data_IF_955744209263
#
_entry.id   IF_955744209263
#
_cell.length_a   1.000
_cell.length_b   1.000
_cell.length_c   1.000
_cell.angle_alpha   90.00
_cell.angle_beta   90.00
_cell.angle_gamma   90.00
#
_symmetry.space_group_name_H-M   'P 1'
#
loop_
_entity.id
_entity.type
_entity.pdbx_description
1 polymer ?
#
# COMPACT_ATOMS: atom_id res chain seq x y z
N UNK A 1 -17.53 -16.58 -24.31
CA UNK A 1 -16.91 -16.75 -23.43
C UNK A 1 -17.24 -15.62 -22.00
N UNK A 2 -18.44 -15.68 -21.60
CA UNK A 2 -18.06 -14.44 -19.90
C UNK A 2 -17.25 -14.73 -19.10
N UNK A 3 -16.56 -13.97 -18.59
CA UNK A 3 -15.48 -14.40 -17.78
C UNK A 3 -16.18 -14.14 -16.36
N UNK A 4 -16.14 -15.41 -15.78
CA UNK A 4 -16.88 -15.84 -14.16
C UNK A 4 -15.80 -15.26 -13.15
N UNK A 5 -16.04 -14.54 -12.68
CA UNK A 5 -14.90 -14.00 -11.58
C UNK A 5 -15.99 -13.96 -10.17
N UNK A 6 -15.57 -14.18 -9.11
CA UNK A 6 -16.07 -13.93 -7.50
C UNK A 6 -15.31 -13.49 -6.66
N UNK A 7 -15.94 -13.18 -5.84
CA UNK A 7 -15.96 -12.57 -4.45
C UNK A 7 -15.99 -13.90 -3.18
N UNK A 8 -15.20 -13.98 -2.28
CA UNK A 8 -15.62 -14.69 -1.19
C UNK A 8 -16.33 -14.21 -0.07
N UNK A 9 -16.98 -13.26 0.18
CA UNK A 9 -17.87 -12.24 1.05
C UNK A 9 -18.36 -11.35 0.35
N UNK A 10 -19.49 -10.90 0.82
CA UNK A 10 -20.41 -9.57 -0.01
C UNK A 10 -19.92 -8.30 1.06
N UNK A 11 -18.98 -8.53 2.05
CA UNK A 11 -18.68 -7.43 2.83
C UNK A 11 -17.62 -6.82 2.51
N UNK A 12 -17.21 -6.13 2.68
CA UNK A 12 -15.71 -5.21 2.30
C UNK A 12 -14.73 -5.61 3.02
N UNK A 13 -14.55 -5.53 3.99
CA UNK A 13 -13.01 -5.84 5.06
C UNK A 13 -13.11 -7.55 4.66
N UNK A 14 -14.00 -8.58 4.79
CA UNK A 14 -13.73 -9.75 4.32
C UNK A 14 -13.09 -9.87 2.72
N UNK A 15 -13.96 -9.63 2.19
CA UNK A 15 -13.41 -9.66 0.70
C UNK A 15 -12.29 -9.09 0.57
N UNK A 16 -11.83 -7.99 1.24
CA UNK A 16 -10.42 -7.29 1.13
C UNK A 16 -9.26 -7.88 1.65
N UNK A 17 -9.47 -8.13 2.63
CA UNK A 17 -8.48 -9.52 3.84
C UNK A 17 -8.39 -10.81 2.92
N UNK A 18 -9.39 -11.17 1.94
CA UNK A 18 -9.36 -12.34 1.09
C UNK A 18 -8.38 -11.78 -0.16
N UNK A 19 -8.28 -10.58 -0.88
CA UNK A 19 -7.70 -10.16 -1.51
C UNK A 19 -5.88 -9.81 -1.00
N UNK A 20 -5.89 -9.50 0.09
CA UNK A 20 -4.70 -9.52 0.56
C UNK A 20 -4.00 -10.75 0.80
N UNK A 21 -4.58 -11.57 1.68
CA UNK A 21 -3.85 -12.55 1.90
C UNK A 21 -3.88 -14.36 1.09
N UNK A 22 -4.52 -14.04 0.35
CA UNK A 22 -5.33 -14.78 -0.80
C UNK A 22 -5.88 -15.99 0.01
N UNK A 23 -6.20 -15.55 1.38
CA UNK A 23 -7.17 -16.66 2.46
C UNK A 23 -8.80 -16.43 2.08
N UNK A 24 -9.39 -17.32 2.21
CA UNK A 24 -10.89 -17.40 2.76
C UNK A 24 -11.21 -16.87 4.55
N UNK A 25 -12.58 -15.85 4.22
CA UNK A 25 -13.32 -15.51 5.71
C UNK A 25 -12.71 -16.35 6.79
N UNK A 26 -12.97 -17.87 6.35
CA UNK A 26 -12.55 -18.27 7.79
C UNK A 26 -11.36 -19.24 8.31
N UNK A 27 -10.33 -18.82 7.53
CA UNK A 27 -8.82 -19.12 7.84
C UNK A 27 -8.16 -17.87 7.74
N UNK A 28 -8.37 -16.66 7.37
CA UNK A 28 -8.28 -15.07 8.01
C UNK A 28 -8.90 -14.32 9.26
N UNK A 29 -10.13 -14.71 9.80
CA UNK A 29 -10.85 -14.73 10.86
C UNK A 29 -11.32 -12.97 11.02
N UNK A 30 -11.27 -12.39 9.57
CA UNK A 30 -11.86 -11.23 9.13
C UNK A 30 -13.29 -11.46 8.67
N UNK A 31 -14.30 -10.94 9.71
CA UNK A 31 -15.53 -11.74 9.35
C UNK A 31 -16.82 -10.92 8.93
N UNK A 32 -16.85 -9.28 9.54
CA UNK A 32 -17.29 -8.46 9.37
C UNK A 32 -16.37 -6.73 8.56
N UNK A 33 -17.20 -6.10 9.01
CA UNK A 33 -16.09 -4.97 9.05
C UNK A 33 -16.29 -3.62 10.02
N UNK A 34 -16.38 -4.24 11.24
CA UNK A 34 -16.09 -3.58 12.29
C UNK A 34 -14.98 -4.04 13.25
N UNK A 35 -14.23 -3.30 14.09
CA UNK A 35 -12.82 -3.65 14.37
C UNK A 35 -12.90 -4.89 15.32
N UNK A 36 -14.24 -5.69 16.07
CA UNK A 36 -14.11 -6.57 16.69
C UNK A 36 -14.34 -7.99 16.08
N UNK A 37 -15.39 -7.33 14.69
CA UNK A 37 -14.92 -8.61 13.25
C UNK A 37 -13.48 -8.47 13.05
N UNK A 38 -12.23 -8.05 13.45
CA UNK A 38 -11.19 -7.99 12.88
C UNK A 38 -10.84 -7.11 11.77
N UNK A 39 -11.27 -6.40 11.64
CA UNK A 39 -11.37 -5.42 10.27
C UNK A 39 -10.37 -3.70 11.16
N UNK A 40 -9.21 -4.60 10.03
CA UNK A 40 -7.75 -3.23 10.80
C UNK A 40 -7.38 -3.54 12.45
N UNK A 41 -8.30 -4.56 12.99
CA UNK A 41 -7.94 -3.95 14.20
C UNK A 41 -6.24 -4.82 14.51
N UNK A 42 -5.99 -4.50 16.00
CA UNK A 42 -4.55 -4.82 16.22
C UNK A 42 -4.27 -6.52 15.54
N UNK A 43 -5.05 -7.32 16.04
CA UNK A 43 -4.76 -8.49 15.92
C UNK A 43 -5.01 -9.04 14.36
N UNK A 44 -5.66 -7.97 13.55
CA UNK A 44 -5.07 -8.24 12.08
C UNK A 44 -4.01 -8.05 12.15
N UNK A 45 -3.23 -6.59 12.13
CA UNK A 45 -1.76 -6.11 11.91
C UNK A 45 -0.87 -6.80 12.54
N UNK A 46 -0.91 -7.90 13.42
CA UNK A 46 0.19 -8.71 14.27
C UNK A 46 -0.09 -10.25 13.36
N UNK A 47 -1.12 -10.38 12.94
CA UNK A 47 -0.97 -11.55 12.46
C UNK A 47 -1.24 -12.06 11.05
N UNK A 48 -1.61 -11.32 10.49
CA UNK A 48 -2.46 -10.92 9.17
C UNK A 48 -1.33 -10.29 7.97
N UNK A 49 -0.95 -8.92 8.68
CA UNK A 49 -0.85 -8.07 7.66
C UNK A 49 0.80 -8.42 7.05
N UNK A 50 1.80 -9.16 8.09
CA UNK A 50 3.14 -9.26 7.68
C UNK A 50 2.88 -10.38 6.70
N UNK A 51 1.96 -11.09 6.01
CA UNK A 51 1.47 -12.23 5.48
C UNK A 51 1.28 -11.63 4.40
N UNK A 52 0.81 -10.36 4.22
CA UNK A 52 0.04 -9.96 3.16
C UNK A 52 0.91 -10.29 2.06
N UNK A 53 0.39 -10.30 0.58
CA UNK A 53 0.79 -10.24 -0.75
C UNK A 53 2.02 -8.55 -0.74
N UNK A 54 1.49 -7.42 -0.47
CA UNK A 54 2.43 -6.33 -0.27
C UNK A 54 3.72 -6.48 0.21
N UNK A 55 3.51 -7.10 1.49
CA UNK A 55 4.23 -7.50 2.65
C UNK A 55 5.23 -8.30 2.01
N UNK A 56 4.94 -9.60 1.62
CA UNK A 56 5.83 -10.58 0.94
C UNK A 56 6.38 -9.84 -0.46
N UNK A 57 5.96 -9.32 -1.09
CA UNK A 57 6.47 -8.50 -2.14
C UNK A 57 7.93 -7.77 -1.94
N UNK A 58 7.33 -6.62 -0.52
CA UNK A 58 8.71 -5.70 -0.91
C UNK A 58 9.99 -6.41 0.11
N UNK A 59 9.36 -7.55 1.05
CA UNK A 59 10.07 -8.16 1.79
C UNK A 59 11.41 -8.79 1.31
N UNK A 60 10.81 -9.73 0.91
CA UNK A 60 10.81 -11.04 0.00
C UNK A 60 11.83 -10.67 -1.46
N UNK A 61 11.01 -10.17 -2.48
CA UNK A 61 11.54 -9.93 -3.67
C UNK A 61 11.82 -8.39 -3.84
N UNK A 62 11.89 -7.36 -2.94
CA UNK A 62 12.30 -6.13 -3.25
C UNK A 62 11.48 -5.31 -3.93
N UNK A 63 10.09 -5.32 -3.86
CA UNK A 63 9.38 -4.72 -5.01
C UNK A 63 9.00 -2.93 -4.43
N UNK A 64 8.52 -2.29 -5.32
CA UNK A 64 8.22 -0.66 -4.65
C UNK A 64 6.90 -0.79 -5.26
N UNK A 65 5.87 -0.99 -4.26
CA UNK A 65 4.72 -1.09 -4.23
C UNK A 65 4.28 0.65 -3.69
N UNK A 66 2.93 0.33 -4.07
CA UNK A 66 1.92 1.79 -4.36
C UNK A 66 0.56 1.26 -3.93
N UNK A 67 0.27 1.94 -2.77
CA UNK A 67 -1.15 1.56 -2.51
C UNK A 67 -1.86 3.32 -2.46
N UNK A 68 -3.05 3.47 -2.95
CA UNK A 68 -3.96 4.11 -2.49
C UNK A 68 -5.57 4.13 -2.97
N UNK A 69 -5.88 4.83 -1.98
CA UNK A 69 -7.82 4.76 -1.54
C UNK A 69 -8.22 4.32 -0.35
N UNK A 70 -9.15 3.39 -0.39
CA UNK A 70 -9.57 2.30 0.87
C UNK A 70 -9.12 1.48 0.79
N UNK A 71 -8.40 1.33 2.26
CA UNK A 71 -8.10 0.28 2.61
C UNK A 71 -8.97 -0.89 3.62
N UNK A 72 -9.04 -0.88 4.72
CA UNK A 72 -9.94 -1.60 5.39
C UNK A 72 -10.76 -0.78 5.81
N UNK A 73 -12.27 -1.02 6.69
CA UNK A 73 -13.01 -0.19 6.60
C UNK A 73 -12.72 0.95 8.25
N UNK A 74 -12.12 0.30 9.03
CA UNK A 74 -11.62 0.72 10.46
C UNK A 74 -10.27 1.31 10.49
N UNK A 75 -9.47 1.32 9.07
CA UNK A 75 -8.13 1.85 9.06
C UNK A 75 -8.55 3.28 9.48
N UNK A 76 -7.32 3.47 10.42
CA UNK A 76 -7.55 5.44 10.62
C UNK A 76 -8.08 5.55 11.88
N UNK A 77 -9.01 4.60 12.50
CA UNK A 77 -9.32 4.56 13.91
C UNK A 77 -8.29 4.64 14.88
N UNK A 78 -8.67 5.57 15.86
CA UNK A 78 -7.94 5.18 17.54
C UNK A 78 -7.20 4.00 17.82
N UNK A 79 -8.53 3.34 17.13
CA UNK A 79 -8.36 1.96 18.27
C UNK A 79 -7.23 0.68 17.27
N UNK A 80 -7.53 1.32 15.81
CA UNK A 80 -6.28 0.53 14.78
C UNK A 80 -5.32 1.06 14.63
N UNK A 81 -4.51 2.01 15.64
CA UNK A 81 -3.72 2.50 15.59
C UNK A 81 -3.41 4.02 14.84
N UNK A 82 -4.83 4.65 14.29
CA UNK A 82 -4.95 5.85 13.64
C UNK A 82 -4.25 5.85 12.07
N UNK A 83 -4.17 7.28 11.67
CA UNK A 83 -3.74 7.62 10.57
C UNK A 83 -1.93 7.12 10.30
N UNK A 84 -1.38 6.80 11.15
CA UNK A 84 0.15 6.81 11.69
C UNK A 84 0.41 5.49 11.18
N UNK A 85 -0.49 4.52 11.63
CA UNK A 85 -0.29 3.34 10.99
C UNK A 85 -0.13 2.98 9.53
N UNK A 86 1.15 2.59 9.05
CA UNK A 86 1.04 1.84 7.63
C UNK A 86 1.41 0.75 7.50
N UNK A 87 0.51 -0.04 7.10
CA UNK A 87 0.56 -1.65 6.97
C UNK A 87 1.82 -1.95 6.23
N UNK A 88 2.54 -3.01 6.84
CA UNK A 88 3.63 -4.16 5.99
C UNK A 88 3.52 -3.80 4.56
N UNK A 89 4.65 -3.72 3.83
CA UNK A 89 4.70 -4.06 2.09
C UNK A 89 4.17 -3.04 1.37
N UNK A 90 4.01 -1.80 2.17
CA UNK A 90 4.02 -0.72 1.29
C UNK A 90 5.26 0.62 1.22
N UNK A 91 5.63 0.99 -0.02
CA UNK A 91 7.04 1.87 -0.23
C UNK A 91 6.04 3.23 0.36
N UNK A 92 5.02 3.11 -0.69
CA UNK A 92 4.20 4.31 -0.58
C UNK A 92 2.36 4.57 -0.02
N UNK A 93 2.08 4.88 0.57
CA UNK A 93 0.94 4.84 1.13
C UNK A 93 -0.02 6.25 0.98
N UNK A 94 -1.17 5.91 0.29
CA UNK A 94 -2.25 7.17 0.36
C UNK A 94 -3.41 6.23 0.62
N UNK A 95 -3.49 6.19 1.92
CA UNK A 95 -4.84 5.68 2.70
C UNK A 95 -5.82 6.50 2.95
N UNK A 96 -7.07 6.48 2.34
CA UNK A 96 -8.50 7.29 3.53
C UNK A 96 -9.10 7.02 4.41
N UNK A 97 -8.81 7.71 5.79
CA UNK A 97 -9.38 7.65 7.01
C UNK A 97 -10.63 6.68 6.43
N UNK A 98 -10.86 5.52 7.48
CA UNK A 98 -12.19 4.87 7.51
C UNK A 98 -12.71 4.41 6.12
N UNK A 99 -14.40 5.11 5.59
CA UNK A 99 -14.61 4.60 4.33
C UNK A 99 -14.46 5.62 3.17
N UNK A 100 -15.36 5.19 2.44
CA UNK A 100 -14.70 5.97 1.05
C UNK A 100 -15.55 7.10 1.08
N UNK A 101 -14.92 7.99 0.96
CA UNK A 101 -15.43 9.65 0.45
C UNK A 101 -15.04 10.64 -0.75
N UNK A 102 -15.79 11.22 -1.29
CA UNK A 102 -14.75 11.70 -2.32
C UNK A 102 -14.57 13.51 -2.10
N UNK A 103 -15.02 13.92 -1.25
CA UNK A 103 -14.91 15.12 -0.60
C UNK A 103 -14.86 14.79 0.52
N UNK A 104 -14.21 16.42 1.62
CA UNK A 104 -13.98 16.10 2.75
C UNK A 104 -13.47 14.86 4.04
N UNK A 105 -12.34 14.43 3.62
CA UNK A 105 -11.43 12.85 3.70
C UNK A 105 -10.52 13.49 4.30
N UNK A 106 -9.77 12.91 4.91
CA UNK A 106 -8.32 12.78 5.47
C UNK A 106 -7.94 11.20 4.79
N UNK A 107 -6.55 11.40 4.43
CA UNK A 107 -6.04 10.54 4.15
C UNK A 107 -3.90 10.74 5.06
N UNK A 108 -4.43 9.12 5.13
CA UNK A 108 -2.93 9.40 5.73
C UNK A 108 -1.68 8.85 4.53
N UNK A 109 -1.27 10.15 4.55
CA UNK A 109 0.08 10.18 3.35
C UNK A 109 1.22 9.52 4.32
N UNK A 110 1.79 8.54 3.60
CA UNK A 110 3.29 8.20 4.58
C UNK A 110 2.56 8.05 5.48
N UNK A 111 1.52 7.68 6.61
CA UNK A 111 1.96 7.74 7.89
C UNK A 111 0.70 9.28 8.76
N UNK A 112 1.51 10.75 7.80
CA UNK A 112 1.10 11.69 8.11
C UNK A 112 -0.66 12.49 7.95
N UNK A 113 -1.41 12.49 8.69
CA UNK A 113 -2.75 12.76 8.72
C UNK A 113 -2.76 14.69 7.23
N UNK A 114 -3.62 13.96 6.22
CA UNK A 114 -3.57 15.08 5.50
C UNK A 114 -5.36 15.33 4.88
N UNK A 115 -5.83 16.29 5.54
CA UNK A 115 -7.88 16.65 5.39
C UNK A 115 -7.61 17.55 3.96
N UNK A 116 -8.50 16.92 3.36
CA UNK A 116 -9.23 17.75 2.43
C UNK A 116 -10.40 18.09 2.41
N UNK A 117 -11.15 18.96 1.99
CA UNK A 117 -12.27 20.12 2.28
C UNK A 117 -13.27 19.92 0.99
N UNK A 118 -13.93 20.72 0.68
CA UNK A 118 -14.77 20.65 -0.42
C UNK A 118 -14.96 21.51 -1.86
N UNK A 119 -13.71 21.68 -1.86
CA UNK A 119 -13.88 22.24 -3.35
C UNK A 119 -13.51 21.14 -4.21
N UNK A 120 -14.38 21.55 -5.17
CA UNK A 120 -15.15 20.56 -6.23
C UNK A 120 -13.36 20.63 -7.03
N UNK A 121 -12.81 21.70 -6.96
CA UNK A 121 -11.74 22.23 -8.08
C UNK A 121 -10.43 21.17 -8.02
N UNK A 122 -10.42 20.61 -6.42
CA UNK A 122 -8.56 20.75 -6.05
C UNK A 122 -8.99 19.23 -4.91
N UNK A 123 -10.35 19.21 -4.44
CA UNK A 123 -10.60 17.73 -3.22
C UNK A 123 -11.12 16.93 -3.52
N UNK A 124 -11.17 16.72 -5.01
CA UNK A 124 -12.27 15.41 -5.42
C UNK A 124 -11.22 14.73 -5.68
N UNK A 125 -11.52 13.46 -4.57
CA UNK A 125 -10.40 12.47 -4.21
C UNK A 125 -9.47 12.11 -5.60
N UNK A 126 -10.49 11.43 -6.17
CA UNK A 126 -9.66 10.39 -7.61
C UNK A 126 -8.68 11.26 -8.23
N UNK A 127 -8.99 12.88 -8.67
CA UNK A 127 -8.26 13.83 -8.50
C UNK A 127 -6.36 14.04 -8.11
N UNK A 128 -6.63 14.16 -6.77
CA UNK A 128 -5.67 14.14 -5.77
C UNK A 128 -4.98 13.13 -5.72
N UNK A 129 -5.69 11.29 -6.12
CA UNK A 129 -5.11 10.78 -6.32
C UNK A 129 -4.12 10.33 -7.45
N UNK A 130 -4.39 10.37 -8.67
CA UNK A 130 -4.00 10.16 -9.89
C UNK A 130 -2.34 10.53 -10.15
N UNK A 131 -2.00 12.27 -9.84
CA UNK A 131 -0.95 12.93 -9.93
C UNK A 131 0.56 11.81 -9.00
N UNK A 132 -0.47 11.68 -8.24
CA UNK A 132 0.43 11.02 -7.20
C UNK A 132 1.21 9.57 -7.32
N UNK A 133 0.18 9.12 -8.30
CA UNK A 133 0.86 7.72 -9.07
C UNK A 133 1.62 8.36 -9.89
N UNK A 134 1.72 9.01 -10.85
CA UNK A 134 2.24 9.33 -11.94
C UNK A 134 3.79 9.99 -12.04
N UNK A 135 3.18 10.92 -10.94
CA UNK A 135 5.16 11.30 -10.33
C UNK A 135 5.94 10.72 -9.34
N UNK A 136 5.54 9.81 -8.86
CA UNK A 136 6.51 8.69 -8.51
C UNK A 136 6.56 7.60 -8.93
N UNK A 137 6.32 6.59 -9.27
CA UNK A 137 6.17 5.96 -10.21
C UNK A 137 7.57 6.39 -11.58
N UNK A 138 7.66 7.30 -12.11
CA UNK A 138 8.64 7.75 -12.62
C UNK A 138 10.05 8.74 -12.18
N UNK A 139 9.38 8.89 -10.70
CA UNK A 139 10.63 9.15 -9.48
C UNK A 139 11.39 7.92 -9.67
N UNK A 140 10.93 6.87 -9.12
CA UNK A 140 11.05 5.35 -8.82
C UNK A 140 12.70 4.53 -9.79
N UNK A 141 11.71 4.95 -11.47
CA UNK A 141 12.53 4.43 -11.92
C UNK A 141 13.45 5.08 -12.61
N UNK A 142 13.67 6.46 -12.47
CA UNK A 142 15.41 7.17 -12.68
C UNK A 142 16.20 7.04 -11.40
N UNK A 143 15.65 6.75 -10.17
CA UNK A 143 16.47 6.58 -8.73
C UNK A 143 17.14 5.13 -9.44
N UNK A 144 16.33 3.92 -9.88
CA UNK A 144 16.73 2.83 -10.07
C UNK A 144 17.99 2.62 -11.74
N UNK A 145 17.30 3.62 -12.27
CA UNK A 145 18.23 3.58 -13.66
C UNK A 145 19.84 4.20 -13.02
N UNK A 146 19.84 5.14 -12.43
CA UNK A 146 21.10 6.15 -11.54
C UNK A 146 21.66 5.24 -10.79
N UNK A 147 21.40 4.04 -10.25
CA UNK A 147 21.77 3.27 -9.01
C UNK A 147 22.24 2.23 -10.48
N UNK A 148 21.79 1.83 -11.36
CA UNK A 148 22.24 0.50 -11.77
C UNK A 148 23.56 1.18 -13.02
N UNK A 149 23.36 2.36 -13.12
CA UNK A 149 24.88 3.11 -13.76
C UNK A 149 26.26 3.30 -13.01
N UNK A 150 25.67 3.44 -11.67
CA UNK A 150 26.44 3.87 -11.54
C UNK A 150 27.30 2.76 -10.44
N UNK A 151 26.38 1.52 -10.62
CA UNK A 151 27.43 0.20 -10.55
C UNK A 151 28.07 -0.53 -11.76
N UNK A 152 27.53 -0.15 -12.78
CA UNK A 152 27.99 -0.36 -14.21
C UNK A 152 29.87 0.48 -14.30
N UNK A 153 29.59 1.90 -13.64
CA UNK A 153 30.95 2.88 -13.77
C UNK A 153 31.97 2.34 -12.47
N UNK A 154 31.33 1.74 -11.68
CA UNK A 154 32.59 1.24 -10.44
C UNK A 154 33.63 -0.32 -10.90
N UNK A 155 32.56 -0.75 -11.91
CA UNK A 155 33.17 -2.40 -12.59
C UNK A 155 33.72 -1.85 -13.56
N UNK A 156 34.15 -1.03 -14.15
CA UNK A 156 34.73 -0.33 -15.11
C UNK A 156 36.30 0.04 -14.80
N UNK A 157 36.76 0.42 -13.32
CA UNK A 157 37.43 1.20 -12.77
C UNK A 157 38.22 0.43 -12.11
N UNK A 158 37.70 -1.04 -12.08
CA UNK A 158 38.49 -1.84 -11.08
C UNK A 158 39.43 -3.23 -12.19
N UNK A 159 39.21 -2.59 -13.33
CA UNK A 159 40.19 -3.87 -14.25
C UNK A 159 41.37 -3.09 -14.47
N UNK A 160 41.92 -1.82 -14.42
CA UNK A 160 42.99 -1.33 -14.72
C UNK A 160 44.10 -1.47 -13.86
N UNK A 161 45.08 -2.29 -13.00
CA UNK A 161 46.35 -2.42 -12.51
C UNK A 161 46.54 -4.08 -12.46
N UNK A 162 47.67 -4.21 -13.56
CA UNK A 162 48.28 -5.07 -13.14
C UNK A 162 49.48 -5.24 -14.04
N UNK A 163 50.75 -4.71 -13.80
CA UNK A 163 51.79 -5.54 -14.68
C UNK A 163 53.22 -4.45 -13.87
N UNK A 164 54.28 -5.23 -14.27
CA UNK A 164 55.55 -4.09 -13.60
C UNK A 164 55.93 -4.06 -12.27
N UNK A 165 56.95 -4.92 -11.88
CA UNK A 165 57.85 -5.54 -12.52
C UNK A 165 59.00 -5.70 -10.97
#
# INVERSE_FOLDING_TARGET
PTPLQYVPSALCCPSRASILTGKYPHNHHVVNNTLEGNCSSKAWQKIQEPYTFPAILKSVCGYQTFFAGKYLNEYGAPDAGGLEHIPLGWSYWYALEKNSKYYNYTLSINGKARKHGENYSVDYLTDVLRPTHRGRLLRSTRRLSRMSSHQETRTSTSTGRTSTG
#
